data_IF_452150274716
#
_entry.id   IF_452150274716
#
_cell.length_a   1.000
_cell.length_b   1.000
_cell.length_c   1.000
_cell.angle_alpha   90.00
_cell.angle_beta   90.00
_cell.angle_gamma   90.00
#
_symmetry.space_group_name_H-M   'P 1'
#
loop_
_entity.id
_entity.type
_entity.pdbx_description
1 polymer ?
#
# COMPACT_ATOMS: atom_id res chain seq x y z
N UNK A 1 -50.10 -10.99 3.54
CA UNK A 1 -51.19 -11.45 2.38
C UNK A 1 -50.58 -10.99 0.81
N UNK A 2 -49.80 -11.53 0.65
CA UNK A 2 -49.44 -12.45 -0.80
C UNK A 2 -50.45 -12.00 -2.21
N UNK A 3 -49.74 -11.35 -2.94
CA UNK A 3 -50.42 -11.89 -4.72
C UNK A 3 -50.90 -10.28 -5.28
N UNK A 4 -50.15 -9.34 -5.37
CA UNK A 4 -50.74 -9.01 -7.22
C UNK A 4 -49.53 -8.70 -7.95
N UNK A 5 -49.45 -9.71 -9.17
CA UNK A 5 -48.14 -9.40 -9.52
C UNK A 5 -48.92 -8.75 -11.17
N UNK A 6 -48.32 -8.35 -12.02
CA UNK A 6 -48.41 -7.79 -13.33
C UNK A 6 -49.50 -7.37 -14.32
N UNK A 7 -49.23 -6.29 -14.20
CA UNK A 7 -49.77 -5.52 -15.60
C UNK A 7 -49.49 -4.05 -15.43
N UNK A 8 -48.34 -3.35 -15.61
CA UNK A 8 -48.15 -3.00 -17.12
C UNK A 8 -46.98 -2.39 -17.64
N UNK A 9 -46.59 -2.84 -18.62
CA UNK A 9 -45.47 -2.41 -19.41
C UNK A 9 -45.61 -2.22 -21.17
N UNK A 10 -46.41 -1.14 -21.62
CA UNK A 10 -46.40 -0.92 -22.60
C UNK A 10 -46.74 0.55 -22.72
N UNK A 11 -45.96 1.91 -22.60
CA UNK A 11 -45.94 2.59 -23.50
C UNK A 11 -45.17 2.96 -23.06
N UNK A 12 -44.62 4.76 -23.85
CA UNK A 12 -43.43 5.39 -23.41
C UNK A 12 -41.91 5.32 -24.31
N UNK A 13 -41.89 4.98 -25.65
CA UNK A 13 -40.42 4.95 -26.30
C UNK A 13 -41.98 5.03 -28.00
N UNK A 14 -41.78 6.19 -28.44
CA UNK A 14 -41.94 6.54 -30.01
C UNK A 14 -41.99 8.10 -29.60
N UNK A 15 -41.15 9.09 -29.66
CA UNK A 15 -41.51 10.82 -29.78
C UNK A 15 -39.97 11.47 -29.74
N UNK A 16 -39.60 11.99 -30.03
CA UNK A 16 -39.73 12.67 -31.29
C UNK A 16 -38.16 13.36 -32.03
N UNK A 17 -37.43 12.47 -33.00
CA UNK A 17 -36.20 12.93 -33.72
C UNK A 17 -36.61 12.87 -35.38
N UNK A 18 -37.28 14.40 -35.75
CA UNK A 18 -37.29 14.68 -37.04
C UNK A 18 -36.91 15.82 -37.10
N UNK A 19 -35.72 16.47 -38.00
CA UNK A 19 -35.85 17.96 -38.63
C UNK A 19 -34.67 18.53 -38.37
N UNK A 20 -33.32 18.70 -39.16
CA UNK A 20 -32.46 19.36 -39.80
C UNK A 20 -31.82 19.25 -41.19
N UNK A 21 -31.90 19.03 -41.90
CA UNK A 21 -30.81 19.40 -43.45
C UNK A 21 -31.10 20.27 -44.44
N UNK A 22 -30.48 21.30 -44.26
CA UNK A 22 -30.22 21.97 -45.78
C UNK A 22 -29.13 22.66 -46.25
N UNK A 23 -28.12 22.39 -46.50
CA UNK A 23 -26.93 23.54 -47.80
C UNK A 23 -25.65 23.10 -47.63
N UNK A 24 -25.48 21.81 -48.93
CA UNK A 24 -25.03 22.12 -49.93
C UNK A 24 -23.71 23.31 -50.10
N UNK A 25 -22.43 22.88 -51.14
CA UNK A 25 -22.39 21.80 -52.30
C UNK A 25 -20.95 21.63 -52.55
N UNK A 26 -20.06 20.32 -53.22
CA UNK A 26 -19.82 20.00 -53.60
C UNK A 26 -19.12 20.75 -55.01
N UNK A 27 -17.49 20.21 -55.22
CA UNK A 27 -17.55 19.02 -56.26
C UNK A 27 -16.03 18.46 -55.85
N UNK A 28 -15.61 17.19 -55.66
CA UNK A 28 -15.07 16.22 -56.60
C UNK A 28 -13.70 16.13 -57.26
N UNK A 29 -12.92 15.49 -56.67
CA UNK A 29 -11.80 14.73 -58.00
C UNK A 29 -12.09 13.45 -57.48
N UNK A 30 -12.17 11.84 -58.69
CA UNK A 30 -11.93 10.54 -58.53
C UNK A 30 -10.66 10.26 -58.34
N UNK A 31 -10.90 8.98 -58.51
CA UNK A 31 -9.86 7.89 -57.85
C UNK A 31 -10.38 6.66 -57.32
N UNK A 32 -11.26 5.96 -58.10
CA UNK A 32 -12.15 4.91 -57.88
C UNK A 32 -10.79 3.52 -57.66
N UNK A 33 -10.90 2.41 -56.93
CA UNK A 33 -10.41 1.19 -56.90
C UNK A 33 -11.26 0.14 -55.75
N UNK A 34 -12.11 -0.33 -55.83
CA UNK A 34 -12.71 -1.28 -54.60
C UNK A 34 -13.30 -2.94 -55.86
N UNK A 35 -13.11 -3.68 -55.32
CA UNK A 35 -13.98 -4.08 -54.23
C UNK A 35 -13.58 -5.65 -53.31
N UNK A 36 -13.68 -6.09 -51.95
CA UNK A 36 -15.35 -6.06 -51.71
C UNK A 36 -15.00 -6.76 -50.42
N UNK A 37 -15.94 -6.38 -49.51
CA UNK A 37 -16.73 -7.12 -48.69
C UNK A 37 -15.95 -8.44 -47.88
N UNK A 38 -16.43 -9.03 -46.19
CA UNK A 38 -17.48 -8.13 -45.76
C UNK A 38 -17.72 -9.60 -44.21
N UNK A 39 -18.17 -9.37 -43.60
CA UNK A 39 -19.30 -10.04 -42.26
C UNK A 39 -17.96 -10.76 -41.58
N UNK A 40 -18.54 -11.43 -39.96
CA UNK A 40 -18.96 -10.82 -39.24
C UNK A 40 -19.06 -11.80 -38.11
N UNK A 41 -19.34 -11.53 -36.52
CA UNK A 41 -19.87 -12.04 -35.53
C UNK A 41 -18.50 -13.04 -34.38
N UNK A 42 -18.80 -13.24 -33.12
CA UNK A 42 -19.25 -14.07 -32.57
C UNK A 42 -17.93 -14.12 -31.23
N UNK A 43 -19.04 -13.90 -29.84
CA UNK A 43 -17.49 -14.41 -28.94
C UNK A 43 -17.51 -15.49 -28.49
N UNK A 44 -16.44 -15.88 -27.35
CA UNK A 44 -16.47 -16.68 -26.38
C UNK A 44 -15.83 -16.36 -25.40
N UNK A 45 -16.69 -16.24 -23.82
CA UNK A 45 -15.46 -16.26 -22.76
C UNK A 45 -14.15 -17.27 -22.36
N UNK A 46 -13.26 -16.48 -22.14
CA UNK A 46 -12.38 -17.37 -21.42
C UNK A 46 -12.51 -18.96 -20.83
N UNK A 47 -12.25 -20.23 -21.41
CA UNK A 47 -12.75 -21.27 -20.70
C UNK A 47 -11.27 -21.81 -19.20
N UNK A 48 -11.78 -21.98 -18.35
CA UNK A 48 -10.62 -22.52 -17.64
C UNK A 48 -11.05 -24.14 -18.03
N UNK A 49 -9.48 -24.39 -18.44
CA UNK A 49 -8.98 -25.33 -18.49
C UNK A 49 -8.13 -26.24 -17.45
N UNK A 50 -8.85 -26.95 -16.39
CA UNK A 50 -8.12 -27.61 -15.27
C UNK A 50 -7.39 -29.41 -16.73
N UNK A 51 -5.92 -29.20 -16.35
CA UNK A 51 -5.18 -30.06 -16.20
C UNK A 51 -5.39 -31.08 -15.40
N UNK A 52 -6.10 -32.35 -15.37
CA UNK A 52 -5.09 -33.02 -14.16
C UNK A 52 -3.92 -33.28 -13.93
N UNK A 53 -2.73 -33.52 -13.25
CA UNK A 53 -1.92 -34.00 -12.49
C UNK A 53 -1.92 -35.42 -12.95
N UNK A 54 -1.20 -35.37 -14.33
CA UNK A 54 -0.13 -36.87 -14.05
C UNK A 54 0.92 -37.06 -15.31
N UNK A 55 2.04 -37.02 -15.55
CA UNK A 55 2.83 -38.29 -16.78
C UNK A 55 3.55 -36.66 -17.39
N UNK A 56 4.81 -36.52 -16.90
CA UNK A 56 5.74 -36.25 -18.09
C UNK A 56 5.95 -37.50 -18.98
N UNK A 57 5.68 -37.03 -19.92
CA UNK A 57 6.32 -38.29 -21.33
C UNK A 57 5.99 -37.33 -22.68
N UNK A 58 7.66 -37.31 -22.74
CA UNK A 58 7.91 -36.94 -23.89
C UNK A 58 6.99 -36.82 -25.31
N UNK A 59 7.09 -35.49 -25.72
CA UNK A 59 6.96 -34.83 -27.35
C UNK A 59 7.90 -34.45 -27.97
N UNK A 60 7.95 -34.54 -28.97
CA UNK A 60 9.18 -34.22 -29.91
C UNK A 60 9.54 -32.85 -30.86
N UNK A 61 11.17 -33.14 -30.80
CA UNK A 61 11.56 -31.77 -31.19
C UNK A 61 11.20 -32.01 -32.93
N UNK A 62 10.68 -30.64 -33.29
CA UNK A 62 10.44 -30.83 -35.27
C UNK A 62 12.14 -30.07 -35.31
N UNK A 63 12.21 -29.85 -36.48
CA UNK A 63 13.81 -29.62 -37.22
C UNK A 63 14.15 -28.33 -37.86
N UNK A 64 15.15 -27.55 -37.97
CA UNK A 64 15.18 -26.66 -39.06
C UNK A 64 14.59 -24.98 -38.74
N UNK A 65 15.76 -24.34 -38.61
CA UNK A 65 17.16 -24.12 -39.43
C UNK A 65 17.90 -23.23 -38.30
N UNK A 66 19.42 -22.93 -38.94
CA UNK A 66 20.16 -21.41 -37.83
C UNK A 66 20.68 -21.40 -39.12
N UNK A 67 20.80 -19.80 -39.19
CA UNK A 67 21.80 -19.08 -39.68
C UNK A 67 22.28 -17.79 -38.84
N UNK A 68 23.78 -18.27 -38.62
CA UNK A 68 25.02 -17.03 -37.87
C UNK A 68 25.49 -17.63 -37.10
N UNK A 69 26.71 -18.25 -37.56
CA UNK A 69 28.24 -18.37 -36.76
C UNK A 69 28.71 -17.19 -36.77
N UNK A 70 29.54 -16.66 -35.84
CA UNK A 70 31.18 -15.93 -35.67
C UNK A 70 31.79 -16.74 -34.98
N UNK A 71 32.37 -17.49 -35.16
CA UNK A 71 33.83 -17.62 -34.89
C UNK A 71 35.47 -17.01 -34.83
N UNK A 72 35.96 -16.78 -33.76
CA UNK A 72 37.18 -16.18 -33.14
C UNK A 72 37.37 -15.78 -31.94
N UNK A 73 38.47 -16.87 -30.99
CA UNK A 73 39.28 -16.24 -30.19
C UNK A 73 39.49 -15.36 -29.35
N UNK A 74 39.47 -15.29 -28.07
CA UNK A 74 40.73 -16.51 -27.12
C UNK A 74 40.04 -15.76 -25.50
N UNK A 75 41.13 -16.83 -24.76
CA UNK A 75 40.10 -16.78 -23.16
C UNK A 75 41.03 -15.76 -22.72
N UNK A 76 40.57 -15.20 -21.39
CA UNK A 76 41.45 -15.04 -20.10
C UNK A 76 41.89 -13.03 -19.80
N UNK A 77 40.57 -13.50 -18.54
CA UNK A 77 41.34 -12.55 -17.34
C UNK A 77 40.64 -10.98 -17.75
N UNK A 78 40.46 -10.16 -17.16
CA UNK A 78 39.89 -9.33 -15.70
C UNK A 78 38.55 -9.18 -15.34
N UNK A 79 38.07 -8.84 -14.48
CA UNK A 79 37.17 -7.56 -13.82
C UNK A 79 36.27 -8.65 -12.92
N UNK A 80 36.75 -8.27 -11.25
CA UNK A 80 35.74 -8.46 -10.46
C UNK A 80 35.15 -6.57 -10.45
N UNK A 81 33.94 -6.71 -9.61
CA UNK A 81 32.95 -5.20 -10.02
C UNK A 81 32.24 -4.46 -10.95
N UNK A 82 31.70 -5.14 -11.00
CA UNK A 82 30.40 -3.72 -11.17
C UNK A 82 29.13 -4.66 -10.90
N UNK A 83 28.00 -4.52 -10.44
CA UNK A 83 26.76 -5.01 -10.19
C UNK A 83 25.67 -5.13 -11.16
N UNK A 84 26.04 -5.46 -12.03
CA UNK A 84 25.20 -5.00 -13.63
C UNK A 84 25.01 -6.43 -14.23
N UNK A 85 23.44 -6.97 -13.44
CA UNK A 85 23.01 -8.31 -14.65
C UNK A 85 22.43 -7.37 -15.59
N UNK A 86 23.18 -7.97 -16.83
CA UNK A 86 22.65 -8.13 -18.06
C UNK A 86 21.64 -9.22 -18.34
N UNK A 87 20.42 -9.44 -18.64
CA UNK A 87 19.22 -10.34 -19.42
C UNK A 87 20.04 -10.26 -20.32
N UNK A 88 20.47 -12.03 -20.63
CA UNK A 88 20.70 -12.22 -22.47
C UNK A 88 19.41 -12.26 -22.77
N UNK A 89 19.31 -11.69 -24.22
CA UNK A 89 18.48 -11.34 -25.19
C UNK A 89 17.29 -11.93 -24.97
N UNK A 90 17.85 -13.58 -25.04
CA UNK A 90 16.62 -14.56 -25.05
C UNK A 90 15.62 -14.55 -23.62
N UNK A 91 15.89 -14.28 -22.36
CA UNK A 91 15.16 -14.08 -21.44
C UNK A 91 14.22 -13.03 -21.33
N UNK A 92 14.70 -11.78 -22.33
CA UNK A 92 14.07 -10.53 -22.51
C UNK A 92 12.76 -10.72 -23.42
N UNK A 93 12.83 -11.64 -24.28
CA UNK A 93 12.04 -12.43 -25.20
C UNK A 93 10.77 -13.27 -24.52
N UNK A 94 11.27 -14.01 -23.48
CA UNK A 94 10.32 -14.98 -22.61
C UNK A 94 9.67 -14.28 -22.01
N UNK A 95 9.82 -13.02 -21.48
CA UNK A 95 9.00 -12.27 -20.59
C UNK A 95 8.15 -11.63 -21.25
N UNK A 96 8.49 -10.75 -22.37
CA UNK A 96 7.69 -10.40 -23.27
C UNK A 96 6.50 -11.35 -23.75
N UNK A 97 6.96 -12.45 -24.16
CA UNK A 97 5.96 -13.42 -24.76
C UNK A 97 5.11 -14.13 -23.33
N UNK A 98 5.69 -14.02 -22.34
CA UNK A 98 4.64 -14.77 -21.15
C UNK A 98 3.70 -13.41 -20.58
N UNK A 99 3.92 -11.82 -20.79
CA UNK A 99 2.95 -10.55 -20.55
C UNK A 99 2.00 -10.50 -21.25
N UNK A 100 2.13 -11.14 -22.93
CA UNK A 100 1.33 -11.00 -23.95
C UNK A 100 0.35 -12.04 -23.17
N UNK A 101 1.04 -13.32 -23.17
CA UNK A 101 -0.35 -13.94 -22.84
C UNK A 101 -0.76 -14.31 -21.79
N UNK A 102 -0.17 -13.26 -20.64
CA UNK A 102 -1.34 -12.83 -19.96
C UNK A 102 -0.74 -13.43 -18.50
N UNK A 103 0.35 -14.45 -18.94
CA UNK A 103 1.25 -15.14 -17.63
C UNK A 103 2.19 -14.06 -16.49
N UNK A 104 1.58 -14.03 -15.73
CA UNK A 104 2.47 -13.32 -14.61
C UNK A 104 3.63 -14.44 -14.01
N UNK A 105 4.48 -13.19 -14.96
CA UNK A 105 6.44 -13.82 -14.26
C UNK A 105 6.42 -13.01 -12.86
N UNK A 106 6.85 -13.89 -12.01
CA UNK A 106 7.47 -13.24 -10.90
C UNK A 106 9.14 -13.62 -11.14
N UNK A 107 9.81 -12.41 -10.73
CA UNK A 107 11.50 -12.65 -10.86
C UNK A 107 11.87 -13.15 -9.60
N UNK A 108 12.70 -14.13 -9.67
CA UNK A 108 13.55 -14.78 -8.46
C UNK A 108 14.91 -14.50 -8.89
N UNK A 109 15.25 -13.81 -7.88
CA UNK A 109 17.29 -13.52 -7.50
C UNK A 109 17.44 -14.92 -7.30
N UNK A 110 18.48 -15.48 -8.27
CA UNK A 110 19.15 -16.32 -7.80
C UNK A 110 19.77 -16.15 -6.55
N UNK A 111 19.00 -17.15 -5.12
CA UNK A 111 19.31 -17.48 -3.92
C UNK A 111 20.77 -18.27 -3.79
N UNK A 112 21.52 -17.56 -3.99
CA UNK A 112 22.67 -18.32 -3.58
C UNK A 112 23.35 -18.44 -2.21
N UNK A 113 22.59 -19.68 -1.63
CA UNK A 113 22.24 -20.33 -0.13
C UNK A 113 20.99 -20.89 -0.03
N UNK A 114 20.68 -22.18 -0.78
CA UNK A 114 19.52 -22.88 -0.49
C UNK A 114 19.55 -23.58 1.38
N UNK A 115 21.16 -23.39 1.49
CA UNK A 115 21.42 -24.17 2.48
C UNK A 115 21.14 -22.69 4.19
N UNK A 116 20.70 -22.18 4.03
CA UNK A 116 20.52 -21.07 4.56
C UNK A 116 18.73 -20.32 4.92
N UNK A 117 18.30 -21.70 4.05
CA UNK A 117 16.79 -21.41 3.69
C UNK A 117 15.87 -22.47 4.35
N UNK A 118 16.77 -23.17 5.25
CA UNK A 118 16.21 -24.28 6.16
C UNK A 118 15.79 -24.11 7.18
N UNK A 119 15.42 -22.88 7.73
CA UNK A 119 14.93 -22.02 8.94
C UNK A 119 13.28 -21.40 8.52
N UNK A 120 13.17 -20.90 7.18
CA UNK A 120 11.87 -20.24 6.83
C UNK A 120 11.45 -21.25 6.61
N UNK A 121 10.56 -22.42 7.89
CA UNK A 121 9.69 -23.24 8.26
C UNK A 121 8.39 -22.52 7.51
N UNK A 122 7.93 -23.13 6.79
CA UNK A 122 6.01 -23.15 6.88
C UNK A 122 5.53 -23.06 8.19
N UNK A 123 6.19 -23.20 9.43
CA UNK A 123 5.20 -23.22 10.64
C UNK A 123 4.89 -21.79 10.66
N UNK A 124 5.13 -20.55 10.16
CA UNK A 124 5.19 -19.05 10.45
C UNK A 124 3.66 -18.66 9.54
N UNK A 125 2.89 -18.89 8.71
CA UNK A 125 1.82 -19.24 8.39
C UNK A 125 0.73 -19.91 9.73
N UNK A 126 1.32 -20.34 10.43
CA UNK A 126 0.64 -21.40 11.18
C UNK A 126 1.24 -20.74 12.78
N UNK A 127 2.01 -20.16 13.25
CA UNK A 127 2.57 -19.46 14.18
C UNK A 127 1.89 -18.23 15.17
N UNK A 128 0.72 -18.01 14.95
CA UNK A 128 -0.49 -17.76 15.80
C UNK A 128 -1.05 -18.82 15.77
N UNK A 129 -1.06 -19.20 17.45
CA UNK A 129 -1.77 -20.87 17.63
C UNK A 129 -3.02 -20.27 17.80
N UNK A 130 -3.63 -18.91 17.74
CA UNK A 130 -4.86 -17.95 17.24
C UNK A 130 -5.52 -17.89 16.33
N UNK A 131 -4.67 -18.19 15.43
CA UNK A 131 -5.39 -17.86 13.76
C UNK A 131 -5.18 -16.15 13.00
N UNK A 132 -4.55 -15.69 14.14
CA UNK A 132 -4.39 -13.90 13.71
C UNK A 132 -3.52 -13.41 12.79
N UNK A 133 -3.44 -12.22 12.18
CA UNK A 133 -2.38 -11.51 11.17
C UNK A 133 -2.07 -10.73 11.48
N UNK A 134 -1.02 -10.02 11.20
CA UNK A 134 -0.26 -9.03 11.61
C UNK A 134 -0.61 -8.05 10.49
N UNK A 135 -0.15 -8.26 9.06
CA UNK A 135 -0.09 -7.80 8.19
C UNK A 135 -1.23 -8.06 7.27
N UNK A 136 -1.53 -7.66 5.75
CA UNK A 136 -2.32 -7.84 5.29
C UNK A 136 -1.91 -7.77 3.70
N UNK A 137 -2.00 -8.84 2.67
CA UNK A 137 -1.80 -8.72 1.63
C UNK A 137 -2.19 -7.87 0.30
N UNK A 138 -3.65 -6.99 1.12
CA UNK A 138 -4.42 -5.63 0.36
C UNK A 138 -4.07 -4.62 1.34
N UNK A 139 -4.13 -3.63 0.17
CA UNK A 139 -4.11 -2.22 0.84
C UNK A 139 -5.08 -1.48 0.29
N UNK A 140 -5.77 -0.19 0.69
CA UNK A 140 -6.05 1.10 -0.13
C UNK A 140 -5.13 1.82 -0.13
N UNK A 141 -5.27 2.78 -1.42
CA UNK A 141 -4.34 3.60 -1.78
C UNK A 141 -5.29 4.83 -2.28
N UNK A 142 -5.28 5.77 -2.26
CA UNK A 142 -5.39 7.27 -2.91
C UNK A 142 -4.71 7.51 -4.22
N UNK A 143 -4.90 7.64 -5.16
CA UNK A 143 -3.89 8.75 -5.87
C UNK A 143 -4.03 10.15 -5.70
N UNK A 144 -2.80 10.74 -5.80
CA UNK A 144 -2.58 12.18 -5.49
C UNK A 144 -2.88 13.15 -6.24
N UNK A 145 -3.90 12.92 -7.16
CA UNK A 145 -4.53 13.57 -8.54
C UNK A 145 -4.91 15.49 -8.42
N UNK A 146 -4.91 15.88 -6.44
CA UNK A 146 -5.14 17.12 -6.37
C UNK A 146 -4.10 17.63 -4.71
N UNK A 147 -3.10 17.07 -4.93
CA UNK A 147 -2.00 16.68 -3.80
C UNK A 147 -1.54 18.40 -3.52
N UNK A 148 -1.20 19.00 -2.74
CA UNK A 148 -0.59 20.53 -2.28
C UNK A 148 -0.30 20.30 -1.13
N UNK A 149 0.26 21.26 -0.58
CA UNK A 149 0.48 21.17 0.93
C UNK A 149 0.10 21.96 1.75
N UNK A 150 -0.38 21.61 3.06
CA UNK A 150 -1.80 21.75 3.91
C UNK A 150 -1.24 22.20 5.19
N UNK A 151 -1.64 23.74 4.98
CA UNK A 151 -1.56 24.59 6.08
C UNK A 151 -2.11 24.48 7.81
N UNK A 152 -3.45 23.25 7.31
CA UNK A 152 -4.07 23.06 8.74
C UNK A 152 -3.19 22.24 9.52
N UNK A 153 -2.28 21.03 8.68
CA UNK A 153 -1.35 19.99 8.81
C UNK A 153 -0.31 20.37 9.13
N UNK A 154 0.12 21.53 8.80
CA UNK A 154 1.39 21.97 8.90
C UNK A 154 1.89 22.79 10.34
N UNK A 155 0.59 22.85 11.07
CA UNK A 155 0.90 23.41 12.30
C UNK A 155 1.08 22.67 13.28
N UNK A 156 0.87 21.22 13.38
CA UNK A 156 1.46 20.72 14.45
C UNK A 156 2.02 19.15 13.84
N UNK A 157 2.27 19.39 11.97
CA UNK A 157 3.22 18.02 11.10
C UNK A 157 4.90 18.62 10.97
N UNK A 158 5.66 18.54 11.77
CA UNK A 158 6.58 19.13 11.41
C UNK A 158 7.67 18.24 10.41
N UNK A 159 6.90 17.24 9.84
CA UNK A 159 7.50 16.71 9.17
C UNK A 159 7.22 17.23 7.55
N UNK A 160 6.06 18.13 7.43
CA UNK A 160 5.90 19.33 5.94
C UNK A 160 6.39 19.92 6.15
N UNK A 161 7.60 20.28 5.02
CA UNK A 161 8.01 21.47 4.39
C UNK A 161 7.25 22.24 2.89
N UNK A 162 7.05 23.24 3.13
CA UNK A 162 6.55 23.81 1.95
C UNK A 162 7.43 24.05 1.11
N UNK A 163 7.12 23.82 -0.50
CA UNK A 163 8.17 23.91 -1.75
C UNK A 163 8.79 25.22 -1.43
N UNK A 164 9.97 25.44 -1.15
CA UNK A 164 10.99 26.79 -1.93
C UNK A 164 11.41 26.11 -3.12
N UNK A 165 10.17 26.53 -4.21
CA UNK A 165 10.42 26.71 -5.47
C UNK A 165 9.37 26.76 -6.50
N UNK A 166 8.04 26.58 -6.42
CA UNK A 166 7.32 26.84 -7.50
C UNK A 166 7.13 28.01 -7.62
N UNK A 167 8.06 28.41 -9.28
CA UNK A 167 7.22 29.51 -9.52
C UNK A 167 6.40 29.54 -9.84
N UNK A 168 5.49 30.65 -9.66
CA UNK A 168 3.84 30.79 -9.76
C UNK A 168 3.70 30.47 -11.42
N UNK A 169 4.44 30.42 -12.47
CA UNK A 169 3.91 29.36 -13.59
C UNK A 169 3.44 28.30 -13.73
N UNK A 170 3.85 27.26 -13.06
CA UNK A 170 3.14 25.76 -12.86
C UNK A 170 2.44 25.65 -11.21
N UNK A 171 1.25 25.63 -11.19
CA UNK A 171 1.15 25.20 -9.82
C UNK A 171 0.78 23.67 -9.77
N UNK A 172 0.96 22.49 -11.04
CA UNK A 172 0.52 21.61 -10.89
C UNK A 172 1.93 20.59 -10.91
N UNK A 173 3.20 21.26 -10.61
CA UNK A 173 4.79 20.31 -10.98
C UNK A 173 4.56 19.47 -9.88
N UNK A 174 3.99 19.71 -8.32
CA UNK A 174 4.39 19.01 -7.81
C UNK A 174 3.22 17.85 -7.89
N UNK A 175 2.40 18.44 -8.17
CA UNK A 175 0.80 17.33 -8.04
C UNK A 175 1.52 16.22 -9.26
N UNK A 176 2.33 16.62 -10.45
CA UNK A 176 2.54 15.49 -10.97
C UNK A 176 4.02 14.75 -11.06
N UNK A 177 5.14 15.52 -10.14
CA UNK A 177 5.84 14.55 -9.41
C UNK A 177 5.51 13.63 -8.47
N UNK A 178 4.68 14.25 -7.72
CA UNK A 178 3.86 13.46 -6.44
C UNK A 178 3.44 11.92 -7.37
N UNK A 179 2.57 12.36 -8.38
CA UNK A 179 1.71 10.96 -8.93
C UNK A 179 3.36 10.09 -9.80
N UNK A 180 3.62 10.77 -10.31
CA UNK A 180 4.98 9.78 -10.81
C UNK A 180 5.88 9.05 -9.59
N UNK A 181 6.37 9.54 -8.51
CA UNK A 181 6.73 9.13 -7.04
C UNK A 181 5.28 7.84 -6.31
N UNK A 182 4.08 8.14 -6.91
CA UNK A 182 3.08 6.82 -5.90
C UNK A 182 2.92 5.87 -7.20
N UNK A 183 3.01 6.28 -8.45
CA UNK A 183 3.16 5.50 -9.67
C UNK A 183 4.19 4.42 -9.39
N UNK A 184 5.17 4.79 -8.79
CA UNK A 184 6.31 4.01 -8.63
C UNK A 184 6.05 2.91 -7.21
N UNK A 185 5.84 3.58 -6.49
CA UNK A 185 5.20 2.96 -4.97
C UNK A 185 4.04 1.85 -5.35
N UNK A 186 3.66 2.19 -6.13
CA UNK A 186 2.68 1.32 -6.35
C UNK A 186 2.52 0.28 -7.56
N UNK A 187 4.14 0.62 -8.24
CA UNK A 187 4.43 -0.41 -9.13
C UNK A 187 5.02 -1.88 -8.21
N UNK A 188 5.88 -0.72 -7.48
CA UNK A 188 6.62 -1.95 -6.83
C UNK A 188 5.89 -2.87 -5.39
N UNK A 189 4.54 -2.05 -5.32
CA UNK A 189 3.71 -3.27 -4.55
C UNK A 189 3.22 -4.08 -5.15
N UNK A 190 2.43 -3.91 -6.09
CA UNK A 190 1.46 -4.65 -7.49
C UNK A 190 2.52 -6.06 -8.00
N UNK A 191 3.55 -4.91 -8.80
CA UNK A 191 4.23 -6.15 -10.00
C UNK A 191 5.35 -6.84 -8.99
N UNK A 192 6.17 -5.64 -8.14
CA UNK A 192 7.36 -6.61 -7.30
C UNK A 192 6.90 -7.22 -6.44
N UNK A 193 6.57 -6.90 -5.21
CA UNK A 193 5.80 -7.78 -4.34
C UNK A 193 4.46 -8.76 -4.20
N UNK A 194 3.74 -8.44 -5.29
CA UNK A 194 2.54 -9.35 -5.68
C UNK A 194 0.95 -8.48 -4.41
N UNK A 195 1.65 -7.41 -3.92
CA UNK A 195 0.14 -6.74 -3.35
C UNK A 195 -1.14 -6.12 -3.77
N UNK A 196 -2.06 -6.30 -3.61
CA UNK A 196 -3.01 -6.62 -4.34
C UNK A 196 -3.85 -5.08 -3.44
N UNK A 197 -3.44 -3.98 -4.19
CA UNK A 197 -3.48 -2.32 -4.47
C UNK A 197 -5.44 -1.78 -4.81
N UNK A 198 -6.16 -1.71 -3.58
CA UNK A 198 -7.35 -1.23 -4.35
C UNK A 198 -7.23 0.71 -4.11
N UNK A 199 -7.10 0.96 -5.43
CA UNK A 199 -6.93 2.43 -5.62
C UNK A 199 -8.16 3.09 -6.00
N UNK A 200 -8.22 4.06 -5.33
CA UNK A 200 -8.86 5.14 -5.56
C UNK A 200 -8.32 6.43 -6.03
N UNK A 201 -9.41 7.30 -6.61
CA UNK A 201 -9.07 8.78 -7.17
C UNK A 201 -9.49 9.71 -6.01
N UNK A 202 -8.00 10.67 -5.90
CA UNK A 202 -8.62 12.20 -5.62
C UNK A 202 -8.79 13.46 -6.16
N UNK A 203 -10.53 14.09 -6.28
CA UNK A 203 -10.53 14.86 -7.23
C UNK A 203 -10.20 16.37 -6.40
N UNK A 204 -9.49 17.98 -6.74
CA UNK A 204 -9.71 18.91 -6.44
C UNK A 204 -10.64 19.53 -5.67
N UNK A 205 -11.97 19.05 -5.90
CA UNK A 205 -13.41 19.84 -5.53
C UNK A 205 -13.40 19.22 -4.29
N UNK A 206 -12.35 18.18 -3.40
CA UNK A 206 -13.17 17.45 -2.64
C UNK A 206 -12.06 18.30 -1.23
N UNK A 207 -11.26 19.58 -1.92
CA UNK A 207 -10.27 20.19 -0.53
C UNK A 207 -9.64 19.88 0.40
N UNK A 208 -9.07 18.14 0.22
CA UNK A 208 -8.42 17.29 0.91
C UNK A 208 -6.97 16.95 0.26
N UNK A 209 -5.77 18.10 0.51
CA UNK A 209 -4.84 17.32 0.04
C UNK A 209 -3.99 15.97 0.38
N UNK A 210 -4.08 15.99 1.99
CA UNK A 210 -3.87 15.18 2.22
C UNK A 210 -4.41 13.81 1.98
N UNK A 211 -5.30 13.69 1.28
CA UNK A 211 -6.46 12.39 0.88
C UNK A 211 -5.21 11.33 0.69
N UNK A 212 -3.78 11.36 0.13
CA UNK A 212 -2.69 10.24 -0.17
C UNK A 212 -2.62 9.45 0.89
N UNK A 213 -3.30 9.66 2.31
CA UNK A 213 -2.85 8.90 3.17
C UNK A 213 -4.09 8.69 4.33
N UNK A 214 -4.71 7.58 3.39
CA UNK A 214 -6.11 6.92 3.70
C UNK A 214 -5.95 6.52 5.17
N UNK A 215 -5.01 5.87 5.59
CA UNK A 215 -4.72 4.98 6.76
C UNK A 215 -5.08 6.19 8.47
N UNK A 216 -5.28 7.19 8.49
CA UNK A 216 -5.16 8.07 9.51
C UNK A 216 -7.13 8.32 9.98
N UNK A 217 -8.06 8.04 8.54
CA UNK A 217 -9.25 8.55 9.23
C UNK A 217 -10.16 6.98 8.95
N UNK A 218 -9.60 5.92 8.68
CA UNK A 218 -10.65 4.49 8.79
C UNK A 218 -9.35 3.56 9.11
N UNK A 219 -10.03 2.64 9.32
CA UNK A 219 -8.93 0.78 9.47
C UNK A 219 -10.11 -0.35 9.83
N UNK A 220 -9.81 -1.27 9.12
CA UNK A 220 -10.56 -2.63 9.17
C UNK A 220 -9.38 -3.55 9.91
N UNK A 221 -10.36 -4.05 10.53
CA UNK A 221 -10.11 -5.14 11.61
C UNK A 221 -10.61 -6.41 11.77
N UNK A 222 -10.14 -7.54 11.07
CA UNK A 222 -11.07 -8.94 10.67
C UNK A 222 -11.39 -9.29 11.97
N UNK A 223 -12.73 -10.32 11.89
CA UNK A 223 -12.99 -11.06 13.20
C UNK A 223 -11.51 -12.06 13.70
N UNK A 224 -11.31 -12.13 14.96
CA UNK A 224 -10.12 -12.56 15.37
C UNK A 224 -9.06 -12.07 16.11
N UNK A 225 -9.11 -11.13 15.59
CA UNK A 225 -8.48 -9.46 15.95
C UNK A 225 -8.10 -9.71 17.03
N UNK A 226 -6.88 -9.25 17.74
CA UNK A 226 -6.57 -8.41 19.65
C UNK A 226 -6.36 -9.70 20.24
N UNK A 227 -5.82 -11.08 19.27
CA UNK A 227 -5.83 -12.04 20.32
C UNK A 227 -6.99 -12.74 20.44
N UNK A 228 -7.88 -12.65 19.58
CA UNK A 228 -9.27 -13.43 20.07
C UNK A 228 -10.28 -12.60 20.49
N UNK A 229 -10.38 -11.50 20.24
CA UNK A 229 -10.52 -10.28 21.46
C UNK A 229 -12.06 -9.91 20.27
N UNK A 230 -11.47 -9.56 19.21
CA UNK A 230 -12.89 -9.26 18.51
C UNK A 230 -13.72 -10.14 17.47
N UNK A 231 -14.95 -10.24 17.96
CA UNK A 231 -15.96 -11.07 17.60
C UNK A 231 -16.51 -10.79 16.10
N UNK A 232 -16.42 -10.08 15.79
CA UNK A 232 -16.78 -9.20 14.27
C UNK A 232 -15.99 -8.30 13.50
N UNK A 233 -15.88 -8.94 11.85
CA UNK A 233 -15.15 -7.75 11.48
C UNK A 233 -15.49 -6.19 11.70
N UNK A 234 -14.70 -5.35 11.37
CA UNK A 234 -15.46 -4.14 11.73
C UNK A 234 -14.54 -2.98 11.47
N UNK A 235 -15.30 -2.00 10.42
CA UNK A 235 -14.29 -0.71 10.00
C UNK A 235 -14.34 0.32 11.51
N UNK A 236 -13.29 0.95 11.77
CA UNK A 236 -13.52 1.91 12.65
C UNK A 236 -13.23 3.48 12.11
N UNK A 237 -13.77 4.61 12.25
CA UNK A 237 -13.65 6.03 11.66
C UNK A 237 -13.41 6.76 12.37
N UNK A 238 -12.56 7.22 12.25
CA UNK A 238 -11.26 8.03 13.45
C UNK A 238 -11.88 9.78 13.19
N UNK A 239 -12.03 10.10 13.92
CA UNK A 239 -11.84 11.81 14.54
C UNK A 239 -10.97 12.09 13.88
N UNK A 240 -10.30 13.30 12.83
CA UNK A 240 -9.41 14.02 12.53
C UNK A 240 -9.40 15.44 12.88
N UNK A 241 -8.30 15.77 13.30
CA UNK A 241 -7.82 17.25 14.37
C UNK A 241 -8.05 18.36 12.77
N UNK A 242 -7.67 17.81 11.58
CA UNK A 242 -7.90 19.21 11.02
C UNK A 242 -9.22 19.25 10.21
N UNK A 243 -9.74 19.94 10.15
CA UNK A 243 -11.15 20.11 9.29
C UNK A 243 -11.11 19.53 7.83
N UNK A 244 -10.11 20.41 6.92
CA UNK A 244 -10.32 19.93 5.66
C UNK A 244 -9.99 18.03 5.80
N UNK A 245 -8.96 17.15 6.49
CA UNK A 245 -8.33 16.04 6.55
C UNK A 245 -10.23 15.35 7.21
N UNK A 246 -11.06 16.24 8.14
CA UNK A 246 -12.28 15.26 8.04
C UNK A 246 -13.45 15.33 6.61
N UNK A 247 -13.01 15.57 5.84
CA UNK A 247 -13.90 15.39 4.34
C UNK A 247 -12.94 14.08 3.85
N UNK A 248 -12.22 13.93 4.41
CA UNK A 248 -11.26 12.90 3.36
C UNK A 248 -12.42 11.65 3.81
N UNK A 249 -13.01 11.52 5.23
CA UNK A 249 -14.10 10.44 4.90
C UNK A 249 -15.05 10.44 4.02
N UNK A 250 -15.17 9.14 3.34
CA UNK A 250 -15.61 9.28 1.75
C UNK A 250 -16.54 7.81 2.05
N UNK A 251 -18.09 8.31 1.28
CA UNK A 251 -18.71 7.18 1.32
C UNK A 251 -18.56 5.90 0.46
N UNK A 252 -18.04 6.41 -1.14
CA UNK A 252 -17.87 5.52 -1.99
C UNK A 252 -16.34 4.32 -1.12
N UNK A 253 -15.74 4.82 -0.20
CA UNK A 253 -14.69 3.75 -0.15
C UNK A 253 -15.20 3.25 0.78
N UNK A 254 -16.43 4.03 1.87
CA UNK A 254 -16.73 2.79 3.05
C UNK A 254 -17.77 1.84 2.41
N UNK A 255 -18.35 2.08 0.98
CA UNK A 255 -19.10 1.06 0.82
C UNK A 255 -18.21 0.06 0.14
N UNK A 256 -17.31 -0.21 -0.39
CA UNK A 256 -16.52 -0.74 -0.81
C UNK A 256 -16.17 -1.89 0.26
N UNK A 257 -15.30 -1.16 1.28
CA UNK A 257 -14.88 -1.91 3.06
C UNK A 257 -16.24 -2.52 2.81
N UNK A 258 -17.32 -2.24 3.32
CA UNK A 258 -18.71 -2.85 3.51
C UNK A 258 -18.57 -4.18 2.86
N UNK A 259 -18.23 -3.76 1.68
CA UNK A 259 -19.04 -5.07 0.55
C UNK A 259 -17.82 -6.34 0.25
N UNK A 260 -16.70 -6.13 1.55
CA UNK A 260 -15.63 -6.77 1.62
C UNK A 260 -15.85 -7.52 3.06
N UNK A 261 -17.03 -7.27 3.56
CA UNK A 261 -17.49 -8.36 4.58
C UNK A 261 -17.36 -7.07 6.03
N UNK A 262 -16.70 -6.14 5.95
CA UNK A 262 -16.60 -5.07 7.25
C UNK A 262 -18.32 -4.20 7.65
N UNK A 263 -18.99 -4.52 7.43
CA UNK A 263 -20.46 -3.81 7.44
C UNK A 263 -21.00 -3.27 8.46
N UNK A 264 -20.18 -3.46 9.95
CA UNK A 264 -20.16 -3.06 11.26
C UNK A 264 -19.05 -2.00 11.08
N UNK A 265 -19.51 -1.19 11.84
CA UNK A 265 -18.65 0.29 11.71
C UNK A 265 -18.87 0.77 13.26
N UNK A 266 -17.55 0.76 13.52
CA UNK A 266 -17.45 1.88 15.37
C UNK A 266 -17.06 3.24 14.95
N UNK A 267 -17.86 4.27 14.85
CA UNK A 267 -17.85 5.08 14.60
C UNK A 267 -17.51 6.55 15.72
N UNK A 268 -16.27 6.89 15.65
CA UNK A 268 -15.74 7.98 16.59
C UNK A 268 -15.62 9.53 16.35
N UNK A 269 -16.17 9.65 15.02
CA UNK A 269 -15.83 11.03 14.57
C UNK A 269 -16.56 11.79 15.33
N UNK A 270 -17.71 11.78 16.21
CA UNK A 270 -18.47 12.48 17.27
C UNK A 270 -17.55 13.40 18.43
N UNK A 271 -16.67 12.71 18.49
CA UNK A 271 -15.51 13.47 19.46
C UNK A 271 -15.10 14.38 18.75
N UNK A 272 -15.02 14.68 17.98
CA UNK A 272 -14.28 15.85 17.25
C UNK A 272 -15.45 17.35 17.49
N UNK A 273 -16.73 17.26 17.71
CA UNK A 273 -17.53 18.16 18.35
C UNK A 273 -16.81 18.67 19.79
N UNK A 274 -15.69 17.58 20.41
CA UNK A 274 -15.40 18.24 22.10
C UNK A 274 -14.29 18.50 21.38
N UNK A 275 -13.22 18.69 20.28
CA UNK A 275 -12.06 18.81 20.08
C UNK A 275 -11.32 17.84 20.34
N UNK A 276 -11.63 16.75 20.39
CA UNK A 276 -10.87 15.54 20.51
C UNK A 276 -10.85 14.47 19.28
N UNK A 277 -9.32 14.05 19.22
CA UNK A 277 -9.03 13.11 17.90
C UNK A 277 -8.10 11.97 18.31
N UNK A 278 -8.00 11.00 17.06
CA UNK A 278 -7.33 9.85 17.20
C UNK A 278 -7.45 9.30 15.69
N UNK A 279 -6.52 9.81 14.81
CA UNK A 279 -6.30 9.79 13.73
C UNK A 279 -5.55 8.36 13.09
N UNK A 280 -6.66 7.10 13.20
CA UNK A 280 -6.22 5.76 13.16
C UNK A 280 -4.82 5.32 13.33
N UNK A 281 -4.68 4.52 12.04
CA UNK A 281 -3.18 4.16 11.70
C UNK A 281 -1.96 4.90 11.84
N UNK A 282 -2.46 6.00 12.19
CA UNK A 282 -1.25 7.02 11.80
C UNK A 282 -0.82 7.16 13.54
N UNK A 283 -1.86 7.01 14.96
CA UNK A 283 -1.51 7.34 16.01
C UNK A 283 -1.33 5.68 16.84
N UNK A 284 -1.83 4.69 16.07
CA UNK A 284 -1.95 3.57 16.61
C UNK A 284 -1.20 2.35 15.74
N UNK A 285 -0.16 2.48 16.53
CA UNK A 285 1.04 1.04 16.13
C UNK A 285 0.39 -0.39 16.47
N UNK A 286 -0.19 -1.01 16.15
CA UNK A 286 -1.23 -2.27 16.67
C UNK A 286 -0.24 -3.39 16.52
N UNK A 287 0.50 -4.24 17.56
CA UNK A 287 0.46 -5.53 17.48
C UNK A 287 -0.99 -6.52 17.76
N UNK A 288 -1.33 -6.60 16.85
CA UNK A 288 -2.60 -7.24 16.52
C UNK A 288 -2.42 -8.97 17.12
N UNK A 289 -1.03 -9.15 16.91
CA UNK A 289 -1.26 -10.85 17.13
C UNK A 289 -1.17 -11.05 18.32
N UNK A 290 -0.39 -10.22 19.27
CA UNK A 290 -0.03 -10.24 21.07
C UNK A 290 -1.68 -8.93 21.69
N UNK A 291 -2.77 -8.70 20.42
CA UNK A 291 -3.25 -7.54 21.34
C UNK A 291 -2.88 -6.61 21.79
N UNK A 292 -1.44 -5.93 21.56
CA UNK A 292 -1.25 -4.54 22.38
C UNK A 292 -1.53 -3.29 21.36
N UNK A 293 -2.28 -2.62 21.83
CA UNK A 293 -2.26 -1.04 21.03
C UNK A 293 -0.57 0.07 21.61
N UNK A 294 0.00 0.10 21.01
CA UNK A 294 0.82 1.55 21.15
C UNK A 294 0.55 2.93 20.40
N UNK A 295 0.67 4.14 21.56
CA UNK A 295 0.10 5.54 20.84
C UNK A 295 1.36 6.15 21.66
N UNK A 296 1.41 7.44 20.72
CA UNK A 296 2.45 8.35 21.42
C UNK A 296 1.29 9.64 21.51
N UNK A 297 1.27 10.14 22.68
CA UNK A 297 0.43 11.14 22.67
C UNK A 297 0.98 12.37 22.01
N UNK A 298 -0.01 12.84 21.28
CA UNK A 298 -0.32 14.20 20.66
C UNK A 298 -1.62 15.00 20.86
N UNK A 299 -1.67 15.91 19.96
CA UNK A 299 -2.86 16.77 19.35
C UNK A 299 -4.11 15.97 18.59
N UNK A 300 -3.15 15.01 17.88
CA UNK A 300 -4.22 13.80 17.27
C UNK A 300 -4.03 12.49 18.07
N UNK A 301 -3.56 12.42 18.92
CA UNK A 301 -4.34 11.25 19.88
C UNK A 301 -4.03 11.20 21.38
N UNK A 302 -5.76 11.64 21.39
CA UNK A 302 -6.45 11.54 22.72
C UNK A 302 -6.14 10.58 23.72
N UNK A 303 -5.69 10.03 24.85
CA UNK A 303 -5.91 9.08 25.57
C UNK A 303 -6.65 8.36 26.02
N UNK A 304 -8.14 9.31 26.31
CA UNK A 304 -9.21 8.36 26.79
C UNK A 304 -9.94 8.08 25.74
N UNK A 305 -9.86 8.57 23.94
CA UNK A 305 -10.35 8.17 23.25
C UNK A 305 -9.90 6.64 23.02
N UNK A 306 -8.48 6.72 22.45
CA UNK A 306 -7.55 5.27 23.01
C UNK A 306 -8.15 4.18 23.68
N UNK A 307 -7.86 4.35 24.98
CA UNK A 307 -8.43 4.05 25.97
C UNK A 307 -9.97 2.98 25.85
N UNK A 308 -10.73 4.24 24.93
CA UNK A 308 -12.31 4.20 24.95
C UNK A 308 -12.17 2.25 23.36
N UNK A 309 -11.28 3.03 22.81
CA UNK A 309 -10.94 2.49 21.28
C UNK A 309 -10.44 0.99 22.24
N UNK A 310 -9.11 0.57 22.64
CA UNK A 310 -8.63 -0.73 23.39
C UNK A 310 -9.82 -1.54 23.78
N UNK A 311 -10.91 -1.04 24.65
CA UNK A 311 -12.08 -1.44 25.52
C UNK A 311 -12.91 -1.96 24.06
N UNK A 312 -13.24 -0.87 23.03
CA UNK A 312 -14.47 -1.61 22.07
C UNK A 312 -13.81 -2.98 21.40
N UNK A 313 -12.43 -2.94 20.91
CA UNK A 313 -11.82 -3.48 19.59
C UNK A 313 -11.07 -4.75 20.73
N UNK A 314 -11.13 -5.28 22.03
CA UNK A 314 -10.86 -6.41 22.53
C UNK A 314 -9.37 -6.47 22.85
N UNK A 315 -8.38 -5.28 22.89
CA UNK A 315 -7.30 -5.24 22.90
C UNK A 315 -7.15 -5.37 24.28
N UNK A 316 -6.07 -6.56 24.16
CA UNK A 316 -5.87 -6.94 26.38
C UNK A 316 -5.00 -5.55 26.91
N UNK A 317 -4.10 -4.24 26.24
CA UNK A 317 -3.19 -3.32 26.95
C UNK A 317 -3.13 -2.16 25.70
N UNK A 318 -2.88 -1.36 26.68
CA UNK A 318 -2.21 0.18 25.69
C UNK A 318 -1.32 0.92 26.36
N UNK A 319 -0.40 0.91 25.84
CA UNK A 319 0.88 1.24 25.57
C UNK A 319 0.99 2.65 25.20
N UNK A 320 1.16 3.81 25.93
CA UNK A 320 0.75 5.25 26.01
C UNK A 320 2.49 6.08 26.44
N UNK A 321 3.07 6.64 25.73
CA UNK A 321 3.88 7.53 26.05
C UNK A 321 4.25 8.93 25.09
N UNK A 322 5.08 9.54 25.70
CA UNK A 322 5.51 10.93 24.80
C UNK A 322 7.04 10.64 24.40
N UNK A 323 6.77 11.21 23.15
CA UNK A 323 7.71 11.22 22.32
C UNK A 323 7.85 12.83 21.60
N UNK A 324 9.28 12.84 21.35
CA UNK A 324 9.50 14.75 20.59
C UNK A 324 10.33 14.23 19.66
N UNK A 325 10.08 15.13 18.35
CA UNK A 325 11.34 15.55 17.46
C UNK A 325 12.40 15.77 18.39
N UNK A 326 13.55 16.35 17.19
CA UNK A 326 14.81 16.84 17.64
C UNK A 326 15.00 18.24 18.27
N UNK A 327 13.40 19.16 17.67
CA UNK A 327 13.41 20.03 17.94
C UNK A 327 12.90 20.06 19.54
N UNK A 328 12.35 18.87 20.00
CA UNK A 328 11.56 18.75 21.21
C UNK A 328 10.35 18.81 21.22
N UNK A 329 9.58 18.97 19.94
CA UNK A 329 8.44 19.25 19.54
C UNK A 329 7.39 17.79 20.00
N UNK A 330 6.14 17.78 20.36
CA UNK A 330 5.78 16.26 20.32
C UNK A 330 5.93 15.65 18.65
N UNK A 331 5.67 14.20 18.80
CA UNK A 331 5.62 13.19 17.71
C UNK A 331 4.08 13.34 17.49
N UNK A 332 3.78 13.97 16.33
CA UNK A 332 2.29 13.79 15.99
C UNK A 332 1.59 12.42 15.51
N UNK A 333 2.55 12.06 15.47
CA UNK A 333 1.84 10.59 14.79
C UNK A 333 2.75 9.42 15.20
N UNK A 334 2.41 8.71 16.13
CA UNK A 334 2.86 7.50 16.38
C UNK A 334 4.04 6.88 15.53
N UNK A 335 3.06 6.17 14.26
CA UNK A 335 3.75 5.67 13.27
C UNK A 335 4.79 6.52 12.27
N UNK A 336 5.62 7.28 13.03
CA UNK A 336 6.37 8.33 11.86
C UNK A 336 7.86 7.85 12.85
N UNK A 337 7.69 7.19 14.18
CA UNK A 337 8.65 6.77 14.85
C UNK A 337 9.05 5.36 15.54
N UNK A 338 7.48 4.83 15.18
CA UNK A 338 7.74 3.17 14.95
C UNK A 338 6.74 2.59 14.02
N UNK A 339 6.95 1.23 14.09
CA UNK A 339 6.58 -0.20 13.48
C UNK A 339 6.21 -1.51 14.23
N UNK A 340 5.71 -2.03 13.94
CA UNK A 340 5.81 -3.47 14.34
C UNK A 340 5.08 -4.11 13.44
N UNK A 341 6.06 -5.48 12.87
CA UNK A 341 5.66 -6.61 12.47
C UNK A 341 5.32 -8.07 12.98
N UNK A 342 5.41 -9.12 12.04
CA UNK A 342 5.19 -10.35 13.17
C UNK A 342 6.15 -10.36 14.01
N UNK A 343 7.46 -10.10 13.48
CA UNK A 343 8.75 -10.84 14.93
C UNK A 343 9.38 -9.64 14.79
N UNK A 344 9.20 -8.41 14.20
CA UNK A 344 10.41 -7.51 14.82
C UNK A 344 9.65 -5.77 14.36
N UNK A 345 10.20 -5.71 15.42
CA UNK A 345 9.32 -3.87 16.06
C UNK A 345 10.67 -3.29 15.52
N UNK A 346 10.32 -2.08 14.64
CA UNK A 346 11.56 -0.59 14.80
C UNK A 346 10.56 0.20 15.41
N UNK A 347 11.66 1.09 16.13
CA UNK A 347 11.14 2.14 17.38
C UNK A 347 12.68 3.40 17.27
N UNK A 348 11.86 4.46 17.48
CA UNK A 348 13.17 5.41 18.01
C UNK A 348 12.91 5.58 19.41
N UNK A 349 13.73 5.20 20.10
CA UNK A 349 13.62 4.93 21.91
C UNK A 349 13.83 6.30 22.10
N UNK A 350 15.24 6.90 21.85
CA UNK A 350 15.70 8.18 22.35
C UNK A 350 14.44 9.45 21.95
N UNK A 351 14.01 8.89 21.00
CA UNK A 351 12.30 10.00 21.05
C UNK A 351 11.33 10.02 22.29
N UNK A 352 11.22 9.12 22.95
CA UNK A 352 10.90 9.30 24.44
C UNK A 352 11.95 9.38 25.46
N UNK A 353 11.62 10.81 25.92
CA UNK A 353 12.46 11.54 27.25
C UNK A 353 12.51 11.18 28.30
N UNK A 354 11.31 10.57 28.68
CA UNK A 354 11.20 9.92 30.23
C UNK A 354 11.67 8.46 30.32
N UNK A 355 12.55 8.56 31.02
CA UNK A 355 13.50 6.68 31.23
C UNK A 355 12.39 5.66 31.52
N UNK A 356 11.42 6.11 32.13
CA UNK A 356 10.54 5.02 33.04
C UNK A 356 9.36 4.46 31.23
N UNK A 357 9.19 5.40 31.25
CA UNK A 357 8.44 5.33 29.97
C UNK A 357 9.01 4.65 28.42
N UNK A 358 10.58 5.22 28.60
CA UNK A 358 11.20 4.39 27.47
C UNK A 358 11.44 2.73 27.66
N UNK A 359 11.82 2.44 29.10
CA UNK A 359 12.37 1.25 29.36
C UNK A 359 10.70 0.30 29.87
N UNK A 360 9.70 1.17 29.87
CA UNK A 360 8.62 0.40 29.52
C UNK A 360 8.16 -0.10 28.25
N UNK A 361 8.00 0.67 27.40
CA UNK A 361 8.32 0.90 25.66
C UNK A 361 8.77 -0.49 25.32
N UNK A 362 10.35 -0.35 25.68
CA UNK A 362 11.19 -0.82 25.26
C UNK A 362 10.75 -2.87 25.87
N UNK A 363 10.32 -2.86 27.04
CA UNK A 363 10.05 -4.27 27.74
C UNK A 363 8.76 -4.57 27.21
N UNK A 364 7.95 -3.99 26.33
CA UNK A 364 6.69 -4.22 26.03
C UNK A 364 7.04 -4.95 24.53
N UNK A 365 7.72 -4.12 23.88
CA UNK A 365 8.38 -4.71 22.74
C UNK A 365 9.29 -5.75 22.75
N UNK A 366 10.34 -5.85 23.18
CA UNK A 366 11.03 -7.07 23.51
C UNK A 366 10.49 -8.53 24.26
N UNK A 367 9.27 -8.51 24.53
CA UNK A 367 8.54 -9.61 24.86
C UNK A 367 8.28 -10.48 23.90
N UNK A 368 7.96 -10.00 22.97
CA UNK A 368 7.67 -10.83 21.17
C UNK A 368 8.43 -10.52 20.10
N UNK A 369 8.87 -9.03 20.09
CA UNK A 369 9.99 -8.90 18.75
C UNK A 369 11.21 -8.66 19.10
N UNK A 370 11.71 -8.76 18.01
CA UNK A 370 13.37 -8.03 17.66
C UNK A 370 12.91 -6.62 17.64
N UNK A 371 13.58 -6.05 18.37
CA UNK A 371 13.86 -4.76 18.36
C UNK A 371 14.93 -4.16 17.36
N UNK A 372 14.59 -3.51 16.53
CA UNK A 372 15.19 -2.55 15.70
C UNK A 372 15.08 -0.73 16.19
N UNK A 373 16.17 -0.83 16.37
CA UNK A 373 16.19 0.86 17.39
C UNK A 373 16.88 1.59 16.58
N UNK A 374 16.23 3.00 16.29
CA UNK A 374 16.65 3.88 15.46
C UNK A 374 16.67 5.19 16.13
N UNK A 375 17.75 5.73 15.29
CA UNK A 375 17.76 7.27 16.01
C UNK A 375 17.15 8.33 15.54
N UNK A 376 16.67 9.40 15.77
CA UNK A 376 16.19 10.88 15.28
C UNK A 376 16.75 11.19 14.08
N UNK A 377 17.55 10.92 13.60
CA UNK A 377 18.31 11.17 12.50
C UNK A 377 16.89 9.96 11.23
N UNK A 378 17.32 8.88 11.31
CA UNK A 378 16.56 7.78 10.99
C UNK A 378 15.28 8.15 10.87
N UNK A 379 14.38 8.56 11.95
CA UNK A 379 13.25 9.15 12.54
C UNK A 379 12.77 9.94 11.52
N UNK A 380 13.41 11.18 11.23
CA UNK A 380 13.61 12.38 10.60
C UNK A 380 13.34 11.71 9.02
N UNK A 381 14.41 10.78 9.19
CA UNK A 381 13.96 9.84 7.45
C UNK A 381 13.38 9.23 7.40
N UNK A 382 11.93 9.22 8.09
CA UNK A 382 11.02 8.53 7.77
C UNK A 382 11.18 6.34 8.46
N UNK A 383 12.35 6.28 9.04
CA UNK A 383 12.59 4.98 9.27
C UNK A 383 11.56 4.06 10.39
N UNK A 384 10.63 5.00 11.00
CA UNK A 384 9.90 4.51 11.97
C UNK A 384 8.39 4.29 10.74
N UNK A 385 7.80 4.98 9.71
CA UNK A 385 7.04 4.76 8.59
C UNK A 385 7.05 3.53 7.72
N UNK A 386 7.06 2.23 8.16
CA UNK A 386 7.39 1.08 7.07
C UNK A 386 6.53 0.25 8.18
N UNK A 387 6.08 -0.40 6.99
CA UNK A 387 4.60 -1.42 7.27
C UNK A 387 5.30 -2.60 6.68
N UNK A 388 4.74 -3.93 7.32
CA UNK A 388 4.84 -5.31 6.98
C UNK A 388 3.33 -5.64 6.25
N UNK A 389 3.54 -6.05 5.70
CA UNK A 389 2.58 -6.48 4.44
C UNK A 389 2.88 -8.02 3.88
N UNK A 390 1.86 -8.69 3.57
CA UNK A 390 2.00 -9.96 3.24
C UNK A 390 2.14 -9.95 1.59
N UNK A 391 3.49 -10.67 0.99
CA UNK A 391 3.57 -10.38 -0.62
C UNK A 391 2.71 -11.71 -0.93
N UNK A 392 3.09 -11.62 -2.57
CA UNK A 392 1.74 -12.65 -3.50
C UNK A 392 2.50 -13.96 -2.96
N UNK A 393 3.03 -14.31 -2.31
CA UNK A 393 3.48 -15.75 -1.83
C UNK A 393 2.41 -15.89 -0.26
N UNK A 394 2.40 -15.35 0.46
CA UNK A 394 1.88 -15.06 1.53
C UNK A 394 3.18 -14.91 2.73
N UNK A 395 4.24 -14.07 2.11
CA UNK A 395 5.56 -14.35 2.78
C UNK A 395 5.40 -12.79 3.40
N UNK A 396 6.01 -12.46 5.19
CA UNK A 396 5.79 -11.55 5.22
C UNK A 396 7.38 -9.97 4.37
N UNK A 397 6.80 -9.12 4.43
CA UNK A 397 8.05 -7.99 3.86
C UNK A 397 7.54 -6.97 4.31
N UNK A 398 8.57 -5.97 3.97
CA UNK A 398 8.60 -4.31 4.36
C UNK A 398 8.05 -3.36 3.15
N UNK A 399 7.04 -2.62 3.31
CA UNK A 399 7.31 -1.50 2.56
C UNK A 399 7.76 -0.11 3.23
N UNK A 400 8.73 0.22 2.48
CA UNK A 400 9.41 1.75 2.95
C UNK A 400 9.58 2.82 1.54
N UNK A 401 9.96 3.79 1.93
CA UNK A 401 10.77 4.77 0.96
C UNK A 401 11.69 4.25 0.93
N UNK A 402 12.57 4.64 0.01
CA UNK A 402 14.19 4.73 -0.49
C UNK A 402 15.08 5.69 0.21
N UNK A 403 14.30 6.84 0.81
CA UNK A 403 14.78 7.63 1.64
C UNK A 403 15.13 6.53 3.09
N UNK A 404 13.89 6.03 3.88
CA UNK A 404 14.29 5.06 5.21
C UNK A 404 14.73 3.98 4.96
N UNK A 405 15.08 3.52 3.65
CA UNK A 405 15.65 2.18 3.34
C UNK A 405 17.54 2.42 3.45
N UNK A 406 17.60 3.71 2.64
CA UNK A 406 19.09 4.53 2.37
C UNK A 406 19.22 4.58 4.15
N UNK A 407 18.89 5.05 4.81
CA UNK A 407 18.79 6.27 5.86
C UNK A 407 18.45 4.42 7.31
N UNK A 408 18.45 3.78 7.34
CA UNK A 408 18.74 2.27 7.83
C UNK A 408 20.24 1.82 7.89
N UNK A 409 21.09 1.67 8.46
CA UNK A 409 22.46 0.69 8.73
C UNK A 409 22.25 -0.69 8.02
N UNK A 410 23.63 -0.77 7.39
CA UNK A 410 23.86 -2.13 7.03
C UNK A 410 23.15 -3.29 7.71
N UNK A 411 23.63 -3.65 9.08
CA UNK A 411 22.91 -4.18 9.77
C UNK A 411 21.68 -4.25 10.67
N UNK A 412 21.29 -3.17 10.33
CA UNK A 412 19.74 -2.92 10.68
C UNK A 412 18.96 -3.46 9.39
N UNK A 413 19.33 -3.26 8.15
CA UNK A 413 18.66 -3.79 7.10
C UNK A 413 18.66 -5.74 7.06
N UNK A 414 20.19 -5.73 7.35
CA UNK A 414 20.52 -7.32 7.82
C UNK A 414 19.48 -8.01 8.55
N UNK A 415 19.07 -7.11 9.68
CA UNK A 415 18.30 -7.69 11.48
C UNK A 415 16.78 -7.58 10.36
N UNK A 416 16.50 -6.53 9.91
CA UNK A 416 14.98 -6.75 8.99
C UNK A 416 15.08 -7.80 8.20
N UNK A 417 15.83 -7.77 7.33
CA UNK A 417 15.94 -9.25 6.72
C UNK A 417 16.09 -10.80 6.98
N UNK A 418 16.04 -10.72 8.26
CA UNK A 418 16.02 -12.26 9.40
C UNK A 418 14.66 -12.72 9.48
N UNK A 419 13.46 -11.62 9.33
CA UNK A 419 12.29 -11.43 9.90
C UNK A 419 11.04 -11.77 8.56
N UNK A 420 11.73 -10.99 7.59
CA UNK A 420 10.89 -10.60 6.67
C UNK A 420 11.33 -10.76 4.90
N UNK A 421 11.02 -11.40 4.05
CA UNK A 421 11.58 -11.54 2.71
C UNK A 421 12.09 -10.89 2.10
N UNK A 422 11.41 -9.54 2.12
CA UNK A 422 12.61 -8.47 1.04
C UNK A 422 11.57 -6.91 1.62
N UNK A 423 12.87 -6.20 1.59
CA UNK A 423 12.40 -4.52 1.92
C UNK A 423 12.09 -4.04 0.09
N UNK A 424 10.54 -3.84 0.15
CA UNK A 424 10.49 -3.05 -1.09
C UNK A 424 10.56 -1.81 -1.09
N UNK A 425 10.86 -0.88 -1.61
CA UNK A 425 10.96 0.78 -1.48
C UNK A 425 11.24 1.16 -2.59
N UNK A 426 10.29 2.59 -2.49
CA UNK A 426 10.21 3.73 -3.64
C UNK A 426 10.86 4.47 -3.32
N UNK A 427 11.02 5.70 -4.26
CA UNK A 427 11.74 7.12 -4.08
C UNK A 427 10.40 7.83 -4.21
N UNK A 428 9.94 8.30 -2.36
CA UNK A 428 8.54 9.38 -2.81
C UNK A 428 8.97 10.55 -1.92
N UNK A 429 10.25 10.90 -2.24
CA UNK A 429 10.94 12.05 -1.67
C UNK A 429 9.89 13.12 -1.60
N UNK A 430 9.36 13.85 -2.76
CA UNK A 430 8.66 15.35 -2.98
C UNK A 430 7.14 14.95 -2.14
N UNK A 431 6.45 13.59 -2.31
CA UNK A 431 5.47 13.30 -1.45
C UNK A 431 5.91 13.22 0.25
N UNK A 432 6.92 12.86 0.67
CA UNK A 432 7.26 12.72 1.96
C UNK A 432 7.65 13.79 2.41
N UNK A 433 8.36 14.53 1.66
CA UNK A 433 8.42 16.35 1.91
C UNK A 433 7.67 17.26 2.43
N UNK A 434 6.49 16.88 1.48
CA UNK A 434 5.38 18.31 1.20
C UNK A 434 4.41 17.80 1.92
N UNK A 435 4.25 16.40 1.93
CA UNK A 435 2.91 15.62 2.77
C UNK A 435 3.54 15.19 4.40
N UNK A 436 4.71 15.52 4.57
CA UNK A 436 4.84 14.41 5.91
C UNK A 436 4.56 13.12 6.65
N UNK A 437 4.54 12.82 5.40
CA UNK A 437 4.21 10.92 5.54
C UNK A 437 4.73 10.01 4.67
N UNK A 438 4.88 9.09 5.14
CA UNK A 438 5.57 8.24 4.59
C UNK A 438 4.97 7.00 3.51
N UNK A 439 5.43 5.83 3.67
CA UNK A 439 4.79 4.59 2.52
C UNK A 439 3.60 4.47 3.42
N UNK A 440 4.14 4.15 4.66
CA UNK A 440 3.24 3.23 5.69
C UNK A 440 1.87 4.18 6.01
N UNK A 441 2.05 5.80 5.28
CA UNK A 441 0.64 6.19 5.87
C UNK A 441 -0.28 6.56 4.74
N UNK A 442 0.69 6.16 3.39
CA UNK A 442 0.26 5.86 2.12
C UNK A 442 -1.45 4.51 1.88
N UNK A 443 -0.69 3.73 3.07
CA UNK A 443 -1.62 2.45 2.84
C UNK A 443 -2.37 2.19 4.09
N UNK A 444 -3.41 2.38 3.68
CA UNK A 444 -4.51 1.39 4.88
C UNK A 444 -5.10 0.12 4.15
N UNK A 445 -4.61 -0.59 5.30
CA UNK A 445 -4.22 -2.25 5.27
C UNK A 445 -5.73 -2.46 5.48
N UNK A 446 -6.39 -3.49 4.20
CA UNK A 446 -7.86 -4.66 3.85
C UNK A 446 -7.72 -5.64 4.44
N UNK A 447 -8.18 -6.57 5.97
CA UNK A 447 -7.72 -7.73 6.29
C UNK A 447 -8.80 -8.80 5.21
#
# INVERSE_FOLDING_TARGET
MRAATQAVNKALLSSSWQGLRRLASVPEAVGELAPADCLTLGGQAPTIVQLPDRVWGSLPVLPGEVVGRLTGQQPGKVGIGDGSYALRQTATELFRLLKREGVRVAFVPDIVGAEAVGSYNSAHAAASGTGVRQSSNHVLMVAPTAFGFNDQAAQDNHFMHASTGSSEADPGAHTRTVLQEFAGLHHQLTEVAGVNVHLFQHDAMHGTPDAVFPNNWFSTHPRGEAAGGLQQSTLVLYPMKCQNRQKERRADIQSVVAARGYERAIDLTEAEASGLHLEGTGVFVLDRINGVAYVALSERADKGLAEQWVQAMGYRELVTFQATDSAGKPVYHTNVMMAIGTDVAVVCLESVADGKERQHLLSKLSQHHQVVDITRKQMAALCGNVLELEDGRGLPVLALSSQAHNAFTPDQRSQLLKHVAALHHAPIDTLEHIGGGGVRCALAELF
#
